data_IF_724547947699
#
_entry.id   IF_724547947699
#
_cell.length_a   1.000
_cell.length_b   1.000
_cell.length_c   1.000
_cell.angle_alpha   90.00
_cell.angle_beta   90.00
_cell.angle_gamma   90.00
#
_symmetry.space_group_name_H-M   'P 1'
#
loop_
_entity.id
_entity.type
_entity.pdbx_description
1 polymer ?
#
# COMPACT_ATOMS: atom_id res chain seq x y z
N UNK A 1 17.31 17.18 11.47
CA UNK A 1 17.68 15.48 11.19
C UNK A 1 16.16 15.04 10.41
N UNK A 2 15.85 15.46 9.20
CA UNK A 2 14.39 14.51 8.72
C UNK A 2 15.12 12.88 8.42
N UNK A 3 14.66 12.14 9.19
CA UNK A 3 14.06 10.91 8.85
C UNK A 3 13.77 10.22 7.59
N UNK A 4 13.98 11.16 6.36
CA UNK A 4 13.27 10.79 5.22
C UNK A 4 13.77 9.56 4.40
N UNK A 5 13.45 8.21 5.87
CA UNK A 5 13.91 6.87 5.28
C UNK A 5 12.42 6.83 4.25
N UNK A 6 12.37 6.71 2.98
CA UNK A 6 11.74 6.38 1.99
C UNK A 6 11.58 4.76 2.44
N UNK A 7 10.39 4.39 3.14
CA UNK A 7 10.30 3.31 3.49
C UNK A 7 9.94 2.80 2.42
N UNK A 8 10.36 2.32 1.66
CA UNK A 8 10.70 1.18 0.78
C UNK A 8 9.25 0.29 1.22
N UNK A 9 8.56 -0.26 0.60
CA UNK A 9 6.86 -0.75 0.81
C UNK A 9 7.48 -2.43 -0.26
N UNK A 10 8.36 -3.53 0.61
CA UNK A 10 8.96 -4.64 -0.10
C UNK A 10 7.62 -5.50 0.06
N UNK A 11 8.06 -6.86 -0.57
CA UNK A 11 6.84 -7.97 -0.52
C UNK A 11 7.14 -8.75 0.51
N UNK A 12 8.63 -8.75 1.47
CA UNK A 12 8.73 -9.76 2.95
C UNK A 12 7.22 -9.01 3.64
N UNK A 13 7.36 -7.63 3.82
CA UNK A 13 6.99 -7.01 4.56
C UNK A 13 5.31 -7.00 4.19
N UNK A 14 4.52 -7.12 3.12
CA UNK A 14 3.14 -7.32 2.62
C UNK A 14 3.04 -8.80 3.09
N UNK A 15 3.78 -9.85 2.93
CA UNK A 15 3.60 -11.41 3.41
C UNK A 15 3.51 -11.56 5.01
N UNK A 16 4.09 -10.31 5.34
CA UNK A 16 4.12 -10.64 7.04
C UNK A 16 3.01 -9.63 7.00
N UNK A 17 2.14 -8.95 6.37
CA UNK A 17 0.92 -8.30 6.82
C UNK A 17 0.01 -9.35 6.66
N UNK A 18 -0.34 -9.87 5.16
CA UNK A 18 -1.08 -11.35 5.30
C UNK A 18 -0.87 -11.97 6.33
N UNK A 19 0.30 -12.92 6.90
CA UNK A 19 -0.21 -13.72 8.21
C UNK A 19 -0.78 -13.26 9.28
N UNK A 20 -0.32 -11.48 10.04
CA UNK A 20 -0.79 -11.07 10.97
C UNK A 20 -2.21 -10.71 10.45
N UNK A 21 -2.75 -10.78 9.21
CA UNK A 21 -4.46 -10.55 9.26
C UNK A 21 -5.26 -11.93 9.50
N UNK A 22 -4.30 -13.50 9.39
CA UNK A 22 -5.20 -14.29 10.26
C UNK A 22 -4.71 -14.28 11.48
N UNK A 23 -4.77 -13.67 12.03
CA UNK A 23 -4.62 -13.47 13.62
C UNK A 23 -5.60 -12.43 13.97
N UNK A 24 -7.23 -12.49 14.68
CA UNK A 24 -8.41 -11.72 14.69
C UNK A 24 -7.97 -10.41 16.05
N UNK A 25 -6.99 -10.89 16.59
CA UNK A 25 -6.70 -9.95 17.57
C UNK A 25 -5.50 -8.57 16.93
N UNK A 26 -5.21 -9.03 15.28
CA UNK A 26 -3.78 -8.03 14.94
C UNK A 26 -4.61 -7.34 13.71
N UNK A 27 -5.96 -7.43 13.19
CA UNK A 27 -7.03 -6.64 12.21
C UNK A 27 -6.26 -4.89 12.88
N UNK A 28 -6.55 -4.96 13.71
CA UNK A 28 -6.24 -2.97 13.89
C UNK A 28 -4.87 -2.41 13.52
N UNK A 29 -3.86 -2.92 14.56
CA UNK A 29 -2.68 -2.69 13.31
C UNK A 29 -2.07 -3.12 12.34
N UNK A 30 -2.98 -3.88 11.74
CA UNK A 30 -2.69 -4.30 9.91
C UNK A 30 -3.26 -3.15 9.46
N UNK A 31 -4.64 -2.38 9.59
CA UNK A 31 -5.59 -1.30 8.95
C UNK A 31 -4.06 -0.14 9.23
N UNK A 32 -3.50 0.12 10.06
CA UNK A 32 -3.09 1.45 10.38
C UNK A 32 -1.45 1.20 9.55
N UNK A 33 -1.29 -0.19 9.34
CA UNK A 33 -0.29 -0.03 8.47
C UNK A 33 -0.47 -0.29 6.85
N UNK A 34 -1.58 -0.43 6.64
CA UNK A 34 -1.75 -0.02 5.13
C UNK A 34 -2.52 1.35 5.19
N UNK A 35 -2.71 1.87 6.30
CA UNK A 35 -2.75 3.47 5.89
C UNK A 35 -2.03 3.91 6.13
N UNK A 36 -0.22 3.92 6.64
CA UNK A 36 0.60 4.24 6.27
C UNK A 36 1.35 3.64 4.71
N UNK A 37 1.14 2.23 4.37
CA UNK A 37 1.88 1.98 3.24
C UNK A 37 0.97 3.08 1.81
N UNK A 38 -0.42 3.39 2.34
CA UNK A 38 -1.31 4.53 1.10
C UNK A 38 -0.47 6.09 1.27
N UNK A 39 -0.36 6.52 2.51
CA UNK A 39 0.26 7.82 2.70
C UNK A 39 1.79 7.55 2.21
N UNK A 40 2.17 6.67 2.27
CA UNK A 40 3.70 6.97 1.23
C UNK A 40 3.62 6.82 -0.33
N UNK A 41 2.75 5.62 -0.73
CA UNK A 41 2.39 5.54 -2.07
C UNK A 41 1.62 7.06 -2.76
N UNK A 42 0.68 7.58 -1.76
CA UNK A 42 0.68 8.59 -2.28
C UNK A 42 1.22 10.28 -2.44
N UNK A 43 1.99 10.26 -1.51
CA UNK A 43 3.18 11.08 -1.62
C UNK A 43 4.46 10.96 -2.57
N UNK A 44 4.76 10.06 -3.09
CA UNK A 44 5.10 9.04 -3.93
C UNK A 44 4.56 9.99 -5.49
N UNK A 45 3.19 9.97 -5.14
CA UNK A 45 2.36 9.71 -6.56
C UNK A 45 2.56 11.53 -6.74
N UNK A 46 2.11 12.14 -5.87
CA UNK A 46 2.09 13.68 -5.76
C UNK A 46 3.36 14.49 -6.27
N UNK A 47 4.99 13.67 -6.04
CA UNK A 47 5.89 13.76 -6.25
C UNK A 47 6.29 13.57 -7.40
N UNK A 48 6.06 12.00 -8.39
CA UNK A 48 6.03 12.20 -9.36
C UNK A 48 5.16 12.54 -10.66
N UNK A 49 4.22 13.18 -10.51
CA UNK A 49 3.14 14.06 -11.24
C UNK A 49 3.44 15.48 -11.26
N UNK A 50 4.28 15.91 -10.38
CA UNK A 50 5.08 16.94 -10.29
C UNK A 50 6.21 17.40 -11.53
N UNK A 51 6.56 16.61 -11.28
CA UNK A 51 7.72 16.08 -12.42
C UNK A 51 7.50 15.36 -13.77
N UNK A 52 6.38 15.29 -13.64
CA UNK A 52 6.11 14.38 -15.04
C UNK A 52 5.77 14.92 -16.53
N UNK A 53 6.37 15.93 -16.73
CA UNK A 53 6.06 17.17 -17.42
C UNK A 53 7.56 16.62 -18.39
N UNK A 54 8.21 16.11 -18.13
CA UNK A 54 9.70 15.80 -18.99
C UNK A 54 9.85 14.40 -19.02
N UNK A 55 10.15 13.50 -17.81
CA UNK A 55 10.07 12.55 -18.19
C UNK A 55 8.83 11.16 -17.85
N UNK A 56 8.36 10.51 -18.79
CA UNK A 56 7.55 9.84 -18.84
C UNK A 56 6.46 9.65 -17.73
N UNK A 57 5.44 9.47 -18.31
CA UNK A 57 3.67 9.01 -17.52
C UNK A 57 3.88 7.64 -16.86
N UNK A 58 4.87 6.45 -17.01
CA UNK A 58 4.95 4.99 -16.53
C UNK A 58 5.01 4.95 -15.22
N UNK A 59 6.20 5.83 -14.36
CA UNK A 59 5.63 6.04 -12.82
C UNK A 59 4.45 6.57 -12.07
N UNK A 60 4.10 7.95 -12.66
CA UNK A 60 3.09 8.29 -12.14
C UNK A 60 1.72 6.98 -12.40
N UNK A 61 1.12 6.53 -13.16
CA UNK A 61 0.76 5.69 -13.90
C UNK A 61 0.55 4.20 -13.15
N UNK A 62 1.84 3.93 -12.82
CA UNK A 62 2.27 2.75 -11.38
C UNK A 62 1.63 3.51 -10.23
N UNK A 63 2.00 4.25 -9.77
CA UNK A 63 1.87 4.63 -8.18
C UNK A 63 0.06 4.51 -8.34
N UNK A 64 -0.44 5.46 -9.16
CA UNK A 64 -1.62 5.16 -8.80
C UNK A 64 -2.38 4.41 -8.77
N UNK A 65 -2.36 3.15 -9.53
CA UNK A 65 -2.50 1.93 -9.46
C UNK A 65 -2.69 0.68 -8.34
N UNK A 66 -0.90 1.35 -7.53
CA UNK A 66 -0.80 1.00 -6.42
C UNK A 66 -1.35 1.96 -5.06
N UNK A 67 -1.85 3.22 -5.58
CA UNK A 67 -3.05 3.31 -4.09
C UNK A 67 -4.13 2.96 -4.46
N UNK A 68 -4.75 2.87 -5.98
CA UNK A 68 -6.33 2.34 -5.97
C UNK A 68 -6.03 0.95 -5.13
N UNK A 69 -4.99 0.34 -5.32
CA UNK A 69 -5.12 -1.28 -4.45
C UNK A 69 -5.25 -1.23 -3.35
N UNK A 70 -4.10 -0.23 -2.52
CA UNK A 70 -4.12 0.13 -1.05
C UNK A 70 -5.81 0.91 -0.42
N UNK A 71 -6.46 1.55 -1.31
CA UNK A 71 -7.44 1.67 -0.75
C UNK A 71 -8.71 0.74 -0.82
N UNK A 72 -8.79 0.13 -1.93
CA UNK A 72 -9.51 -0.68 -1.88
C UNK A 72 -9.18 -2.06 -1.09
N UNK A 73 -7.84 -2.27 -0.19
CA UNK A 73 -7.48 -3.32 0.64
C UNK A 73 -7.77 -2.68 2.33
N UNK A 74 -7.78 -1.33 2.03
CA UNK A 74 -8.07 -0.09 3.40
C UNK A 74 -10.07 -0.47 3.40
N UNK A 75 -10.30 -0.61 2.77
CA UNK A 75 -11.68 0.20 2.71
C UNK A 75 -12.14 -1.65 2.91
N UNK A 76 -11.74 -3.02 2.33
CA UNK A 76 -12.24 -4.09 2.68
C UNK A 76 -12.06 -4.54 4.07
N UNK A 77 -10.75 -4.00 4.60
CA UNK A 77 -10.18 -4.25 6.25
C UNK A 77 -11.34 -3.71 7.26
N UNK A 78 -11.66 -2.41 6.89
CA UNK A 78 -12.33 -1.22 7.95
C UNK A 78 -14.01 -1.80 7.56
N UNK A 79 -14.08 -2.63 6.60
CA UNK A 79 -15.79 -3.57 6.67
C UNK A 79 -15.52 -5.07 7.03
N UNK A 80 -14.90 -5.14 7.98
CA UNK A 80 -14.57 -6.69 8.84
C UNK A 80 -14.26 -7.74 7.62
N UNK A 81 -14.24 -7.41 6.42
CA UNK A 81 -13.76 -8.33 5.17
C UNK A 81 -12.68 -9.11 4.74
N UNK A 82 -12.17 -9.37 6.31
CA UNK A 82 -11.00 -10.08 6.22
C UNK A 82 -10.47 -10.81 5.42
N UNK A 83 -11.49 -11.72 4.46
CA UNK A 83 -10.99 -12.23 3.74
C UNK A 83 -10.55 -11.94 2.13
N UNK A 84 -11.16 -10.56 1.72
CA UNK A 84 -11.24 -10.05 0.72
C UNK A 84 -9.60 -8.97 0.61
N UNK A 85 -9.60 -8.19 1.79
CA UNK A 85 -8.71 -7.62 2.69
C UNK A 85 -7.16 -8.84 1.90
N UNK A 86 -7.31 -10.01 2.75
CA UNK A 86 -5.65 -10.84 2.27
C UNK A 86 -6.09 -11.36 0.76
N UNK A 87 -6.64 -11.08 0.10
CA UNK A 87 -6.83 -11.66 -1.20
C UNK A 87 -6.04 -10.44 -2.21
N UNK A 88 -7.00 -8.94 -1.91
CA UNK A 88 -6.60 -8.19 -2.51
C UNK A 88 -4.67 -7.45 -1.79
N UNK A 89 -4.28 -7.92 -0.80
CA UNK A 89 -3.28 -7.90 -0.27
C UNK A 89 -1.85 -8.89 -0.87
N UNK A 90 -2.59 -9.85 -1.47
CA UNK A 90 -1.86 -10.53 -2.40
C UNK A 90 -1.89 -10.36 -3.97
N UNK A 91 -2.56 -9.47 -4.27
CA UNK A 91 -2.58 -9.26 -5.39
C UNK A 91 -1.78 -7.93 -5.69
N UNK A 92 -1.69 -7.25 -4.37
CA UNK A 92 -1.03 -6.29 -4.55
C UNK A 92 0.74 -6.43 -4.29
N UNK A 93 0.96 -7.82 -3.61
CA UNK A 93 2.49 -8.48 -3.55
C UNK A 93 2.70 -8.42 -4.70
N UNK A 94 2.48 -8.99 -5.50
CA UNK A 94 2.44 -9.32 -7.41
C UNK A 94 2.74 -8.32 -8.28
N UNK A 95 2.69 -6.73 -7.49
CA UNK A 95 2.77 -5.96 -8.12
C UNK A 95 3.83 -4.51 -8.07
N UNK A 96 3.72 -4.87 -6.86
CA UNK A 96 5.46 -4.33 -6.24
C UNK A 96 6.63 -4.65 -6.16
#
# INVERSE_FOLDING_TARGET
>A
MEQEILIIINKEQVKALIDRLGDSSRIAPCIEEVKRMLEIKSTLLWRADAGSCCVGRELPMRLDGEVRMLENILHALEEDNVVEGISLLADYEKVI
#
